data_IF_100307789486
#
_entry.id   IF_100307789486
#
_cell.length_a   1.000
_cell.length_b   1.000
_cell.length_c   1.000
_cell.angle_alpha   90.00
_cell.angle_beta   90.00
_cell.angle_gamma   90.00
#
_symmetry.space_group_name_H-M   'P 1'
#
loop_
_entity.id
_entity.type
_entity.pdbx_description
1 polymer ?
#
# COMPACT_ATOMS: atom_id res chain seq x y z
N UNK A 1 2.42 -16.91 -0.35
CA UNK A 1 2.68 -14.98 0.39
C UNK A 1 1.47 -15.33 1.59
N UNK A 2 1.74 -14.33 2.61
CA UNK A 2 1.29 -14.40 4.09
C UNK A 2 1.16 -12.77 4.06
N UNK A 3 -0.63 -12.63 4.85
CA UNK A 3 -0.98 -11.65 5.53
C UNK A 3 -0.43 -11.01 6.94
N UNK A 4 0.58 -9.71 6.25
CA UNK A 4 1.29 -8.83 7.80
C UNK A 4 0.41 -7.99 8.11
N UNK A 5 0.40 -7.93 9.36
CA UNK A 5 -0.17 -6.87 10.38
C UNK A 5 1.02 -5.78 10.35
N UNK A 6 1.93 -5.32 9.33
CA UNK A 6 3.02 -4.15 9.58
C UNK A 6 3.02 -3.77 7.83
N UNK A 7 3.29 -2.43 8.10
CA UNK A 7 3.65 -1.78 7.07
C UNK A 7 5.14 -2.04 6.30
N UNK A 8 4.70 -2.26 4.61
CA UNK A 8 5.89 -2.20 3.77
C UNK A 8 6.78 -1.16 4.71
N UNK A 9 8.39 -1.90 4.42
CA UNK A 9 9.37 -0.85 4.32
C UNK A 9 10.46 -0.91 2.99
N UNK A 10 9.76 -1.50 1.61
CA UNK A 10 10.60 -1.75 0.50
C UNK A 10 9.66 -1.06 -0.18
N UNK A 11 9.81 -0.78 -1.42
CA UNK A 11 8.86 -0.45 -3.03
C UNK A 11 8.37 -1.61 -3.52
N UNK A 12 7.23 -1.49 -3.73
CA UNK A 12 6.48 -2.72 -4.98
C UNK A 12 4.92 -2.18 -4.86
N UNK A 13 4.43 -4.01 -5.25
CA UNK A 13 3.43 -4.02 -5.27
C UNK A 13 2.74 -4.61 -4.60
N UNK A 14 1.46 -4.35 -3.07
CA UNK A 14 1.27 -4.95 -2.48
C UNK A 14 -0.21 -5.27 -2.41
N UNK A 15 -0.95 -6.63 -2.41
CA UNK A 15 -2.14 -6.85 -1.70
C UNK A 15 -2.70 -5.77 -0.22
N UNK A 16 -3.44 -5.06 -0.60
CA UNK A 16 -3.60 -4.46 0.93
C UNK A 16 -5.13 -4.80 0.99
N UNK A 17 -5.71 -5.16 2.20
CA UNK A 17 -6.62 -5.72 2.79
C UNK A 17 -6.96 -4.69 4.18
N UNK A 18 -8.67 -3.70 3.91
CA UNK A 18 -9.08 -3.45 5.44
C UNK A 18 -9.20 -4.32 5.77
N UNK A 19 -9.07 -3.93 7.78
CA UNK A 19 -10.47 -5.19 8.87
C UNK A 19 -11.05 -4.40 9.09
N UNK A 20 -11.47 -3.15 9.01
CA UNK A 20 -12.90 -2.20 9.25
C UNK A 20 -14.24 -2.42 7.94
N UNK A 21 -14.90 -1.41 7.55
CA UNK A 21 -16.08 -1.29 7.36
C UNK A 21 -15.68 -0.52 5.97
N UNK A 22 -14.37 -0.28 5.82
CA UNK A 22 -13.88 0.60 4.27
C UNK A 22 -14.52 -0.31 3.09
N UNK A 23 -15.20 0.44 1.61
CA UNK A 23 -15.54 -0.05 0.55
C UNK A 23 -14.58 0.41 -0.54
N UNK A 24 -13.62 -0.36 -1.51
CA UNK A 24 -13.08 -1.98 -1.02
C UNK A 24 -12.76 -2.50 0.04
N UNK A 25 -12.95 -3.79 0.42
CA UNK A 25 -12.53 -4.48 1.76
C UNK A 25 -10.68 -5.07 1.28
N UNK A 26 -10.62 -4.93 0.43
CA UNK A 26 -9.70 -5.29 -0.47
C UNK A 26 -9.03 -4.45 -1.92
N UNK A 27 -7.57 -4.16 -1.66
CA UNK A 27 -7.13 -3.84 -3.17
C UNK A 27 -6.02 -3.91 -3.26
N UNK A 28 -5.16 -3.48 -4.85
CA UNK A 28 -4.25 -3.27 -4.54
C UNK A 28 -3.03 -2.24 -4.46
N UNK A 29 -2.39 -2.00 -3.71
CA UNK A 29 -1.73 -0.44 -3.66
C UNK A 29 0.09 -0.79 -4.02
N UNK A 30 0.36 0.19 -4.62
CA UNK A 30 1.73 0.58 -5.31
C UNK A 30 2.45 1.12 -4.04
N UNK A 31 3.48 0.80 -3.11
CA UNK A 31 4.55 0.99 -2.36
C UNK A 31 5.60 2.02 -3.02
N UNK A 32 5.67 3.12 -3.21
CA UNK A 32 6.78 3.76 -3.72
C UNK A 32 7.97 4.78 -2.59
N UNK A 33 8.88 5.44 -2.91
CA UNK A 33 9.42 6.30 -2.21
C UNK A 33 9.40 7.57 -2.86
N UNK A 34 9.15 8.40 -2.01
CA UNK A 34 8.99 10.13 -2.20
C UNK A 34 10.41 10.60 -2.58
N UNK A 35 10.72 11.00 -4.01
CA UNK A 35 12.10 11.12 -4.18
C UNK A 35 12.27 12.82 -3.88
N UNK A 36 13.58 13.13 -3.87
CA UNK A 36 14.07 14.27 -3.41
C UNK A 36 13.93 14.69 -1.95
N UNK A 37 12.87 14.22 -1.27
CA UNK A 37 12.96 14.57 0.34
C UNK A 37 13.85 14.36 1.55
N UNK A 38 15.14 13.39 1.25
CA UNK A 38 16.13 13.27 1.99
C UNK A 38 15.78 12.51 3.02
N UNK A 39 14.88 11.80 3.71
CA UNK A 39 14.39 11.21 4.11
C UNK A 39 13.53 9.63 3.20
N UNK A 40 13.98 8.76 4.02
CA UNK A 40 13.25 7.75 2.72
C UNK A 40 11.70 7.78 3.33
N UNK A 41 11.00 8.42 2.64
CA UNK A 41 9.55 8.85 2.60
C UNK A 41 8.65 7.32 1.99
N UNK A 42 7.81 6.29 2.54
CA UNK A 42 7.28 5.90 1.72
C UNK A 42 5.86 6.51 1.20
N UNK A 43 5.07 6.02 0.22
CA UNK A 43 3.82 6.37 0.03
C UNK A 43 3.26 5.21 -0.70
N UNK A 44 1.67 5.17 -0.51
CA UNK A 44 0.90 4.00 -0.87
C UNK A 44 -0.02 4.31 -2.30
N UNK A 45 -0.17 4.62 -3.31
CA UNK A 45 -1.15 4.36 -4.34
C UNK A 45 -1.88 3.37 -4.44
N UNK A 46 -3.46 3.36 -4.14
CA UNK A 46 -4.34 2.57 -4.45
C UNK A 46 -5.04 2.30 -5.39
N UNK A 47 -5.12 1.06 -6.62
CA UNK A 47 -5.14 0.95 -7.60
C UNK A 47 -6.76 1.18 -7.71
N UNK A 48 -7.25 2.02 -8.18
CA UNK A 48 -8.46 2.00 -8.06
C UNK A 48 -9.21 3.44 -7.76
N UNK A 49 -8.30 4.31 -6.88
CA UNK A 49 -8.30 5.16 -6.63
C UNK A 49 -7.32 6.16 -7.14
N UNK A 50 -7.71 7.95 -6.92
CA UNK A 50 -6.35 8.76 -7.69
C UNK A 50 -5.87 9.55 -6.43
N UNK A 51 -5.76 9.20 -4.86
CA UNK A 51 -5.12 9.56 -4.07
C UNK A 51 -3.71 8.81 -3.60
N UNK A 52 -2.88 9.84 -3.09
CA UNK A 52 -1.43 9.32 -2.75
C UNK A 52 -1.44 9.42 -1.05
N UNK A 53 -1.46 8.52 -0.84
CA UNK A 53 -1.44 8.25 0.51
C UNK A 53 0.24 8.33 1.40
N UNK A 54 0.83 8.89 2.16
CA UNK A 54 1.78 8.59 3.27
C UNK A 54 1.28 7.35 3.57
N UNK A 55 2.62 6.18 3.71
CA UNK A 55 2.18 4.96 4.19
C UNK A 55 2.52 4.77 5.76
N UNK A 56 2.76 6.13 6.12
CA UNK A 56 2.07 6.03 7.90
C UNK A 56 0.95 6.87 8.06
N UNK A 57 0.41 7.45 7.78
CA UNK A 57 -1.11 7.45 7.80
C UNK A 57 -1.74 6.77 8.49
N UNK A 58 -2.73 7.35 9.49
CA UNK A 58 -3.91 6.75 10.10
C UNK A 58 -4.65 5.95 9.52
N UNK A 59 -4.78 5.86 8.62
CA UNK A 59 -5.30 5.12 7.27
C UNK A 59 -4.79 3.90 7.24
N UNK A 60 -4.21 3.24 6.91
CA UNK A 60 -3.33 1.99 7.16
C UNK A 60 -3.17 1.11 8.49
N UNK A 61 -3.69 2.22 9.70
CA UNK A 61 -3.48 1.53 11.20
C UNK A 61 -4.40 0.16 11.33
N UNK A 62 -5.24 0.03 10.54
CA UNK A 62 -6.51 -1.27 10.18
C UNK A 62 -6.03 -1.94 9.15
N UNK A 63 -4.97 -1.98 8.11
CA UNK A 63 -4.06 -2.60 6.88
C UNK A 63 -3.61 -3.68 7.11
N UNK A 64 -3.51 -4.64 6.52
CA UNK A 64 -2.88 -5.73 6.22
C UNK A 64 -2.35 -6.01 5.13
N UNK A 65 -0.95 -6.36 4.56
CA UNK A 65 -0.32 -6.29 3.64
C UNK A 65 0.27 -7.75 3.46
N UNK A 66 0.12 -8.04 2.23
CA UNK A 66 0.77 -9.06 1.41
C UNK A 66 1.49 -8.99 0.22
N UNK A 67 2.78 -9.18 0.11
CA UNK A 67 3.75 -8.92 -0.92
C UNK A 67 5.58 -8.78 -0.37
N UNK A 68 6.12 -8.15 -1.48
CA UNK A 68 5.76 -7.54 -2.63
C UNK A 68 5.26 -8.75 -3.67
N UNK A 69 4.37 -7.99 -4.82
CA UNK A 69 3.60 -9.22 -5.90
C UNK A 69 4.57 -8.16 -7.43
N UNK A 70 4.39 -9.08 -8.32
CA UNK A 70 4.45 -8.77 -9.68
C UNK A 70 3.20 -7.71 -9.93
N UNK A 71 3.88 -6.52 -10.71
CA UNK A 71 2.83 -5.33 -10.95
C UNK A 71 1.67 -6.02 -12.32
N UNK A 72 0.44 -5.75 -11.01
CA UNK A 72 -0.79 -6.36 -12.05
C UNK A 72 -0.39 -5.61 -13.40
N UNK A 73 -0.68 -6.80 -14.21
CA UNK A 73 -1.32 -6.86 -15.73
C UNK A 73 -2.44 -5.75 -16.09
N UNK A 74 -1.69 -4.22 -16.74
CA UNK A 74 -2.72 -3.37 -17.30
C UNK A 74 -3.01 -4.04 -18.44
N UNK A 75 -3.99 -4.35 -18.45
CA UNK A 75 -4.95 -5.05 -20.11
C UNK A 75 -5.74 -3.97 -20.56
#
# INVERSE_FOLDING_TARGET
MEWMDARPVVPGYYWVRFTDDRTPKQTIGEVAEVPGNGLRQLVVILLGDDEILELDDSFFDRALFAGPMEPPSME
#
